data_IF_779506543891
#
_entry.id   IF_779506543891
#
_cell.length_a   1.000
_cell.length_b   1.000
_cell.length_c   1.000
_cell.angle_alpha   90.00
_cell.angle_beta   90.00
_cell.angle_gamma   90.00
#
_symmetry.space_group_name_H-M   'P 1'
#
loop_
_entity.id
_entity.type
_entity.pdbx_description
1 polymer ?
#
# COMPACT_ATOMS: atom_id res chain seq x y z
N UNK A 1 63.75 30.27 -38.26
CA UNK A 1 63.66 28.72 -38.52
C UNK A 1 62.04 28.88 -37.47
N UNK A 2 61.28 29.04 -37.59
CA UNK A 2 59.99 29.58 -36.74
C UNK A 2 59.54 28.35 -36.20
N UNK A 3 59.36 28.06 -35.02
CA UNK A 3 58.51 26.77 -34.81
C UNK A 3 56.88 27.28 -34.07
N UNK A 4 55.95 27.27 -35.03
CA UNK A 4 54.53 27.73 -34.81
C UNK A 4 54.11 26.33 -33.77
N UNK A 5 53.71 26.91 -32.84
CA UNK A 5 52.21 25.89 -31.98
C UNK A 5 50.83 26.22 -32.57
N UNK A 6 50.46 24.53 -33.02
CA UNK A 6 49.07 25.21 -33.51
C UNK A 6 48.52 23.52 -33.22
N UNK A 7 47.70 24.07 -32.14
CA UNK A 7 46.66 23.55 -31.10
C UNK A 7 45.98 21.90 -31.92
N UNK A 8 46.49 21.12 -31.00
CA UNK A 8 45.25 19.40 -31.38
C UNK A 8 43.63 20.08 -30.95
N UNK A 9 43.23 20.52 -32.20
CA UNK A 9 41.12 21.08 -31.83
C UNK A 9 40.49 19.34 -31.34
N UNK A 10 40.66 19.91 -29.91
CA UNK A 10 39.58 18.80 -29.29
C UNK A 10 38.03 19.38 -29.74
N UNK A 11 37.84 18.61 -30.78
CA UNK A 11 36.13 18.97 -31.49
C UNK A 11 35.53 17.78 -30.74
N UNK A 12 34.82 18.76 -29.41
CA UNK A 12 33.33 18.60 -29.02
C UNK A 12 32.51 18.38 -29.89
N UNK A 13 32.12 17.06 -30.29
CA UNK A 13 30.90 16.86 -30.65
C UNK A 13 29.93 16.29 -29.73
N UNK A 14 29.66 17.69 -29.52
CA UNK A 14 27.67 17.83 -29.15
C UNK A 14 27.18 17.05 -29.69
N UNK A 15 26.59 16.19 -29.04
CA UNK A 15 25.55 14.75 -29.01
C UNK A 15 24.46 15.27 -29.62
N UNK A 16 24.21 15.38 -30.63
CA UNK A 16 22.44 16.05 -31.44
C UNK A 16 21.56 15.55 -30.16
N UNK A 17 21.01 16.51 -29.55
CA UNK A 17 19.75 15.97 -28.61
C UNK A 17 18.46 15.46 -29.83
N UNK A 18 18.79 13.78 -29.77
CA UNK A 18 18.12 13.30 -30.60
C UNK A 18 16.42 13.48 -30.23
N UNK A 19 15.46 14.22 -31.16
CA UNK A 19 13.69 14.74 -31.28
C UNK A 19 12.91 13.44 -30.99
N UNK A 20 13.43 12.86 -30.15
CA UNK A 20 12.65 11.42 -30.13
C UNK A 20 12.41 11.15 -28.58
N UNK A 21 11.57 11.10 -28.50
CA UNK A 21 10.99 11.14 -26.48
C UNK A 21 11.77 9.89 -25.87
N UNK A 22 12.63 10.09 -25.44
CA UNK A 22 13.93 9.18 -24.36
C UNK A 22 12.65 7.90 -23.81
N UNK A 23 13.01 6.77 -24.15
CA UNK A 23 12.50 5.60 -23.75
C UNK A 23 12.96 5.19 -22.32
N UNK A 24 12.32 4.55 -21.45
CA UNK A 24 12.39 3.94 -19.94
C UNK A 24 13.92 3.70 -19.65
N UNK A 25 14.31 2.92 -20.64
CA UNK A 25 15.55 2.65 -20.95
C UNK A 25 16.70 3.30 -21.30
N UNK A 26 16.52 3.63 -22.12
CA UNK A 26 17.34 5.20 -22.10
C UNK A 26 17.24 6.25 -20.98
N UNK A 27 16.40 6.16 -20.60
CA UNK A 27 16.37 6.88 -18.80
C UNK A 27 17.40 6.67 -18.69
N UNK A 28 17.19 5.15 -18.08
CA UNK A 28 18.54 4.36 -16.84
C UNK A 28 19.70 4.44 -17.59
N UNK A 29 19.99 4.15 -19.11
CA UNK A 29 21.60 4.27 -19.29
C UNK A 29 21.89 5.48 -18.99
N UNK A 30 21.11 6.49 -19.12
CA UNK A 30 21.94 7.77 -19.07
C UNK A 30 21.95 8.24 -17.50
N UNK A 31 21.82 7.77 -16.70
CA UNK A 31 21.73 7.61 -15.48
C UNK A 31 22.67 6.77 -14.85
N UNK A 32 23.21 5.52 -15.57
CA UNK A 32 24.29 4.36 -15.59
C UNK A 32 25.31 4.99 -15.96
N UNK A 33 25.40 5.75 -17.30
CA UNK A 33 26.56 6.70 -18.00
C UNK A 33 27.28 7.72 -17.11
N UNK A 34 26.31 8.29 -15.96
CA UNK A 34 26.55 9.51 -15.26
C UNK A 34 27.10 8.78 -13.96
N UNK A 35 26.37 7.80 -13.34
CA UNK A 35 27.20 7.03 -12.31
C UNK A 35 28.90 6.65 -12.18
N UNK A 36 28.79 5.82 -13.53
CA UNK A 36 29.76 5.31 -13.38
C UNK A 36 31.02 6.00 -14.65
N UNK A 37 30.80 7.39 -14.85
CA UNK A 37 31.53 8.39 -14.92
C UNK A 37 32.73 8.74 -14.03
N UNK A 38 32.84 8.65 -12.99
CA UNK A 38 32.97 8.73 -11.66
C UNK A 38 32.95 7.38 -10.20
N UNK A 39 33.35 6.15 -10.71
CA UNK A 39 32.90 5.02 -9.97
C UNK A 39 33.25 5.54 -8.16
N UNK A 40 34.55 5.68 -8.26
CA UNK A 40 34.94 6.50 -6.30
C UNK A 40 34.16 7.07 -6.19
N UNK A 41 32.95 8.07 -6.64
CA UNK A 41 31.85 8.77 -5.88
C UNK A 41 31.20 7.57 -5.12
N UNK A 42 30.47 8.15 -3.67
CA UNK A 42 29.71 6.68 -3.18
C UNK A 42 28.01 7.55 -3.96
N UNK A 43 27.60 6.63 -4.56
CA UNK A 43 26.21 6.99 -4.63
C UNK A 43 25.11 7.58 -3.97
N UNK A 44 24.21 8.78 -4.00
CA UNK A 44 23.72 9.09 -3.48
C UNK A 44 22.05 8.81 -3.31
N UNK A 45 22.03 8.18 -2.11
CA UNK A 45 21.04 7.54 -1.76
C UNK A 45 19.94 8.65 -0.93
N UNK A 46 18.97 9.20 -1.18
CA UNK A 46 17.88 9.94 -0.71
C UNK A 46 17.73 9.29 0.54
N UNK A 47 17.53 9.74 2.03
CA UNK A 47 16.79 9.01 3.14
C UNK A 47 15.16 9.21 3.19
N UNK A 48 14.69 8.56 3.68
CA UNK A 48 13.48 8.29 3.45
C UNK A 48 12.61 9.60 3.82
N UNK A 49 11.72 10.49 3.49
CA UNK A 49 10.75 11.25 3.09
C UNK A 49 10.24 11.15 4.78
N UNK A 50 10.89 12.87 5.36
CA UNK A 50 10.47 13.40 6.73
C UNK A 50 8.98 13.58 6.71
N UNK A 51 8.20 12.91 7.99
CA UNK A 51 6.54 13.53 8.41
C UNK A 51 6.96 15.05 7.92
N UNK A 52 5.40 15.52 8.38
CA UNK A 52 6.05 16.98 8.22
C UNK A 52 5.66 17.29 10.19
N UNK A 53 6.87 18.19 10.27
CA UNK A 53 6.40 18.57 11.70
C UNK A 53 6.43 19.95 12.08
N UNK A 54 5.79 20.13 12.92
CA UNK A 54 5.88 21.99 13.09
C UNK A 54 7.13 21.99 13.97
N UNK A 55 7.33 23.61 14.35
CA UNK A 55 8.42 23.76 15.06
C UNK A 55 8.30 23.45 16.85
N UNK A 56 9.05 23.52 17.02
CA UNK A 56 8.49 23.71 18.94
C UNK A 56 8.05 24.88 19.32
N UNK A 57 6.62 25.10 19.93
CA UNK A 57 6.37 26.34 21.24
C UNK A 57 7.87 26.90 21.37
N UNK A 58 8.36 28.35 21.48
CA UNK A 58 9.51 28.66 22.12
C UNK A 58 9.46 28.65 23.04
N UNK A 59 9.79 28.21 24.07
CA UNK A 59 10.30 28.24 26.13
C UNK A 59 9.67 29.87 26.41
N UNK A 60 10.45 30.50 25.95
CA UNK A 60 10.32 31.82 26.66
C UNK A 60 10.21 33.02 25.52
N UNK A 61 9.41 33.76 25.92
CA UNK A 61 9.22 35.13 24.73
C UNK A 61 9.54 36.29 24.94
N UNK A 62 10.79 37.17 24.46
CA UNK A 62 11.55 38.17 25.51
C UNK A 62 10.64 39.56 25.04
N UNK A 63 9.54 39.60 24.61
CA UNK A 63 9.11 40.46 23.55
C UNK A 63 7.74 40.85 23.95
N UNK A 64 7.20 39.93 25.32
CA UNK A 64 5.73 40.45 26.06
C UNK A 64 5.48 41.69 26.67
N UNK A 65 4.62 42.52 25.54
CA UNK A 65 4.12 43.70 26.31
C UNK A 65 3.29 43.11 27.69
N UNK A 66 2.72 44.49 28.36
CA UNK A 66 2.35 44.07 29.72
C UNK A 66 0.97 44.13 28.84
N UNK A 67 -0.12 43.53 29.73
CA UNK A 67 -1.51 43.20 29.68
C UNK A 67 -2.42 44.08 29.75
N UNK A 68 -2.15 45.50 30.26
CA UNK A 68 -2.49 46.33 29.98
C UNK A 68 -2.59 47.53 29.23
N UNK A 69 -1.31 46.88 28.03
CA UNK A 69 -1.29 48.00 27.25
C UNK A 69 -1.95 47.44 26.09
N UNK A 70 -2.02 48.98 24.94
CA UNK A 70 -2.88 48.74 23.80
C UNK A 70 -2.19 48.12 22.64
N UNK A 71 -3.11 47.73 21.57
CA UNK A 71 -3.25 47.23 20.63
C UNK A 71 -1.98 47.35 19.77
N UNK A 72 -0.82 47.19 19.63
CA UNK A 72 0.24 47.47 19.01
C UNK A 72 0.29 47.09 17.02
N UNK A 73 0.72 47.90 16.25
CA UNK A 73 0.58 47.95 14.95
C UNK A 73 1.00 46.45 14.22
N UNK A 74 2.01 45.96 14.91
CA UNK A 74 2.82 44.36 14.84
C UNK A 74 1.73 43.32 15.22
N UNK A 75 0.60 43.62 16.27
CA UNK A 75 0.21 42.60 17.19
C UNK A 75 -0.61 41.71 15.81
N UNK A 76 -1.13 42.39 15.08
CA UNK A 76 -1.95 41.74 13.99
C UNK A 76 -1.16 40.54 13.15
N UNK A 77 -0.06 40.85 13.07
CA UNK A 77 1.07 39.97 12.25
C UNK A 77 1.08 38.76 13.41
N UNK A 78 1.64 38.86 14.54
CA UNK A 78 1.89 37.75 15.58
C UNK A 78 0.87 37.03 15.47
N UNK A 79 -0.76 37.68 15.64
CA UNK A 79 -1.98 36.94 15.94
C UNK A 79 -1.66 35.65 14.48
N UNK A 80 -1.60 36.51 12.99
CA UNK A 80 -1.53 35.52 11.95
C UNK A 80 -0.93 34.63 11.95
N UNK A 81 0.20 34.93 12.04
CA UNK A 81 1.23 33.52 12.50
C UNK A 81 1.08 32.77 13.33
N UNK A 82 0.67 32.86 14.57
CA UNK A 82 0.29 31.98 15.42
C UNK A 82 -0.73 31.31 14.95
N UNK A 83 -2.24 32.32 14.66
CA UNK A 83 -3.18 30.99 14.02
C UNK A 83 -2.50 30.06 13.09
N UNK A 84 -2.01 30.43 11.73
CA UNK A 84 -1.28 30.04 10.79
C UNK A 84 -0.99 27.90 11.93
N UNK A 85 -0.09 28.97 12.66
CA UNK A 85 0.98 27.52 12.77
C UNK A 85 0.10 27.16 14.01
N UNK A 86 -0.50 26.76 14.11
CA UNK A 86 -2.16 26.56 15.11
C UNK A 86 -2.62 25.55 14.72
N UNK A 87 -3.28 26.19 13.21
CA UNK A 87 -4.17 24.95 11.88
C UNK A 87 -3.34 24.08 11.56
N UNK A 88 -1.86 24.39 10.91
CA UNK A 88 -0.98 23.11 11.29
C UNK A 88 -0.56 22.27 12.12
N UNK A 89 -0.72 22.72 13.10
CA UNK A 89 -0.36 21.67 14.49
C UNK A 89 -1.82 20.76 14.30
N UNK A 90 -2.99 21.36 14.30
CA UNK A 90 -4.37 20.91 14.57
C UNK A 90 -4.41 19.95 13.59
N UNK A 91 -4.64 20.51 11.73
CA UNK A 91 -4.23 19.50 10.89
C UNK A 91 -2.96 18.41 11.04
N UNK A 92 -1.57 18.41 11.42
CA UNK A 92 -1.34 17.66 11.58
C UNK A 92 -1.48 16.48 12.64
N UNK A 93 -1.95 16.67 13.29
CA UNK A 93 -2.89 15.58 14.82
C UNK A 93 -3.89 15.11 14.10
N UNK A 94 -4.41 15.72 13.34
CA UNK A 94 -6.16 15.44 13.45
C UNK A 94 -5.57 14.21 11.73
N UNK A 95 -4.64 14.76 10.65
CA UNK A 95 -3.71 13.84 10.07
C UNK A 95 -3.36 12.48 10.62
N UNK A 96 -2.61 12.62 12.04
CA UNK A 96 -2.26 11.68 12.38
C UNK A 96 -2.75 10.77 12.66
N UNK A 97 -3.90 10.82 13.60
CA UNK A 97 -4.77 10.45 14.50
C UNK A 97 -5.49 9.68 13.37
N UNK A 98 -5.82 10.56 11.97
CA UNK A 98 -6.21 9.08 10.88
C UNK A 98 -5.91 7.97 10.48
N UNK A 99 -4.55 8.44 10.09
CA UNK A 99 -3.47 7.30 9.37
C UNK A 99 -3.57 6.15 10.64
N UNK A 100 -3.45 6.52 11.83
CA UNK A 100 -3.54 5.87 13.38
C UNK A 100 -4.80 4.94 12.59
N UNK A 101 -5.73 5.67 12.87
CA UNK A 101 -6.91 4.46 12.81
C UNK A 101 -7.24 3.91 11.76
N UNK A 102 -6.80 4.01 10.28
CA UNK A 102 -7.13 3.52 9.08
C UNK A 102 -5.55 2.50 9.39
N UNK A 103 -4.42 2.58 9.94
CA UNK A 103 -3.67 1.35 9.74
C UNK A 103 -4.13 0.34 10.85
N UNK A 104 -4.15 0.74 11.85
CA UNK A 104 -4.68 -0.10 13.00
C UNK A 104 -6.16 -0.78 12.48
N UNK A 105 -7.21 -0.38 11.76
CA UNK A 105 -8.29 -0.72 11.60
C UNK A 105 -7.68 -2.35 10.08
N UNK A 106 -6.78 -1.64 9.51
CA UNK A 106 -5.80 -2.41 8.20
C UNK A 106 -4.95 -3.57 9.10
N UNK A 107 -4.51 -3.26 9.71
CA UNK A 107 -3.81 -4.60 11.02
C UNK A 107 -4.72 -5.47 10.79
N UNK A 108 -5.54 -5.05 12.00
CA UNK A 108 -6.68 -5.79 12.37
C UNK A 108 -7.51 -6.99 11.09
N UNK A 109 -7.72 -6.10 10.17
CA UNK A 109 -8.46 -7.31 9.33
C UNK A 109 -7.48 -7.97 8.47
N UNK A 110 -6.02 -7.53 8.42
CA UNK A 110 -5.06 -8.12 7.95
C UNK A 110 -4.35 -9.63 8.93
N UNK A 111 -5.01 -9.30 10.06
CA UNK A 111 -4.66 -10.41 11.04
C UNK A 111 -5.89 -11.52 10.94
N UNK A 112 -7.27 -10.84 10.45
CA UNK A 112 -8.20 -12.16 11.02
C UNK A 112 -8.44 -12.48 9.96
N UNK A 113 -8.02 -11.97 8.46
CA UNK A 113 -8.11 -12.49 6.94
C UNK A 113 -6.49 -13.86 6.92
N UNK A 114 -5.30 -13.56 7.73
CA UNK A 114 -4.24 -14.35 8.33
C UNK A 114 -4.12 -15.56 8.94
N UNK A 115 -5.41 -15.32 9.65
CA UNK A 115 -5.82 -16.56 10.56
C UNK A 115 -7.05 -17.46 10.34
N UNK A 116 -7.99 -16.81 9.45
CA UNK A 116 -9.06 -17.17 8.46
C UNK A 116 -8.07 -18.27 7.97
N UNK A 117 -7.08 -17.84 7.14
CA UNK A 117 -6.27 -18.86 5.86
C UNK A 117 -5.55 -19.51 6.51
N UNK A 118 -5.04 -19.14 7.87
CA UNK A 118 -4.08 -20.09 8.55
C UNK A 118 -4.76 -21.71 9.27
N UNK A 119 -6.07 -20.87 10.16
CA UNK A 119 -7.08 -22.29 10.27
C UNK A 119 -7.85 -22.99 8.99
N UNK A 120 -7.53 -22.64 7.93
CA UNK A 120 -8.08 -23.34 6.47
C UNK A 120 -7.00 -24.41 6.04
N UNK A 121 -6.03 -23.82 5.98
CA UNK A 121 -4.72 -24.44 5.75
C UNK A 121 -4.55 -25.89 6.92
N UNK A 122 -3.91 -25.34 8.27
CA UNK A 122 -4.02 -25.97 9.02
C UNK A 122 -4.88 -27.44 9.55
N UNK A 123 -6.36 -27.31 9.27
CA UNK A 123 -7.54 -28.03 9.10
C UNK A 123 -7.23 -28.95 8.35
N UNK A 124 -6.81 -28.53 6.47
CA UNK A 124 -6.43 -29.24 5.57
C UNK A 124 -5.13 -30.08 5.45
N UNK A 125 -3.99 -29.58 6.03
CA UNK A 125 -2.49 -29.87 6.62
C UNK A 125 -3.14 -31.19 7.79
N UNK A 126 -3.89 -30.92 8.46
CA UNK A 126 -3.95 -32.41 9.69
C UNK A 126 -4.87 -33.47 8.99
N UNK A 127 -5.79 -33.06 7.79
CA UNK A 127 -6.54 -34.01 7.74
C UNK A 127 -5.44 -34.56 6.52
N UNK A 128 -4.23 -34.18 5.79
CA UNK A 128 -3.24 -34.95 4.75
C UNK A 128 -2.48 -35.91 5.71
N UNK A 129 -1.97 -34.92 7.11
CA UNK A 129 -1.19 -35.73 7.96
C UNK A 129 -1.53 -37.27 8.52
N UNK A 130 -2.92 -37.05 8.76
CA UNK A 130 -3.84 -37.91 9.39
C UNK A 130 -4.13 -39.33 8.16
N UNK A 131 -3.74 -38.54 6.65
CA UNK A 131 -4.16 -40.00 5.65
C UNK A 131 -2.58 -40.56 5.41
N UNK A 132 -1.33 -39.63 5.46
CA UNK A 132 -0.28 -40.21 5.40
C UNK A 132 0.05 -41.21 6.50
N UNK A 133 -0.17 -40.78 7.75
CA UNK A 133 0.10 -41.93 8.97
C UNK A 133 -0.77 -43.21 8.44
N UNK A 134 -2.10 -43.00 8.23
CA UNK A 134 -2.64 -43.99 8.19
C UNK A 134 -2.13 -44.85 6.79
N UNK A 135 -1.86 -44.36 5.84
CA UNK A 135 -1.08 -44.93 4.45
C UNK A 135 0.42 -45.46 4.67
N UNK A 136 1.11 -44.84 5.98
CA UNK A 136 2.28 -45.37 6.11
C UNK A 136 2.48 -46.67 6.94
N UNK A 137 1.08 -46.95 8.24
CA UNK A 137 0.79 -47.96 9.15
C UNK A 137 0.02 -48.95 8.30
N UNK A 138 -0.26 -48.67 7.01
CA UNK A 138 -0.86 -49.87 6.36
C UNK A 138 -0.13 -50.16 5.46
N UNK A 139 1.46 -49.68 5.09
CA UNK A 139 2.44 -50.05 3.89
C UNK A 139 3.12 -50.89 5.03
N UNK A 140 3.56 -50.89 5.99
CA UNK A 140 4.26 -51.32 6.56
C UNK A 140 3.51 -52.93 7.14
N UNK A 141 2.35 -53.71 7.20
CA UNK A 141 1.74 -54.47 7.14
C UNK A 141 1.13 -55.22 5.92
N UNK A 142 2.02 -55.08 5.00
CA UNK A 142 1.93 -55.83 3.55
C UNK A 142 3.19 -56.19 2.87
N UNK A 143 4.31 -55.62 3.60
CA UNK A 143 5.65 -56.48 3.29
C UNK A 143 5.75 -57.84 3.66
N UNK A 144 5.23 -58.85 3.90
CA UNK A 144 5.48 -60.19 4.27
C UNK A 144 4.04 -61.34 3.74
N UNK A 145 4.25 -61.27 2.72
CA UNK A 145 3.52 -62.83 1.87
C UNK A 145 3.67 -62.88 0.53
N UNK A 146 4.30 -63.39 -0.36
CA UNK A 146 4.66 -63.85 -1.56
C UNK A 146 3.38 -64.95 -1.70
N UNK A 147 2.96 -65.87 -2.59
CA UNK A 147 2.17 -66.49 -3.56
C UNK A 147 0.84 -66.40 -3.07
N UNK A 148 -0.33 -66.03 -3.98
CA UNK A 148 -0.81 -67.33 -4.28
C UNK A 148 -2.03 -66.82 -6.11
N UNK A 149 -2.10 -67.10 -7.01
CA UNK A 149 -2.89 -67.31 -8.27
C UNK A 149 -4.30 -67.02 -8.03
N UNK A 150 -5.13 -66.79 -8.49
CA UNK A 150 -6.54 -67.09 -9.14
C UNK A 150 -7.14 -65.60 -9.46
N UNK A 151 -8.09 -65.97 -10.60
CA UNK A 151 -8.43 -65.30 -11.56
C UNK A 151 -9.74 -64.54 -11.02
N UNK A 152 -9.72 -63.09 -12.03
CA UNK A 152 -11.03 -62.46 -12.94
C UNK A 152 -12.16 -62.00 -11.83
N UNK A 153 -12.30 -61.03 -11.71
CA UNK A 153 -13.25 -60.50 -11.73
C UNK A 153 -13.04 -58.70 -12.49
N UNK A 154 -13.73 -58.39 -13.80
CA UNK A 154 -13.95 -56.68 -14.08
C UNK A 154 -14.22 -55.35 -13.07
N UNK A 155 -12.91 -54.75 -12.46
CA UNK A 155 -13.90 -53.24 -11.76
C UNK A 155 -12.30 -52.38 -12.05
N UNK A 156 -11.69 -51.66 -12.68
CA UNK A 156 -11.31 -51.09 -12.73
C UNK A 156 -11.24 -49.89 -11.95
N UNK A 157 -10.45 -49.26 -11.29
CA UNK A 157 -11.11 -48.06 -10.21
C UNK A 157 -11.11 -46.89 -10.29
N UNK A 158 -12.51 -46.57 -10.45
CA UNK A 158 -13.31 -44.90 -10.86
C UNK A 158 -12.77 -43.87 -10.08
N UNK A 159 -11.69 -43.76 -9.62
CA UNK A 159 -10.80 -43.04 -9.05
C UNK A 159 -10.14 -41.66 -10.06
N UNK A 160 -10.36 -41.50 -11.20
CA UNK A 160 -9.80 -40.18 -11.95
C UNK A 160 -11.31 -39.81 -12.66
N UNK A 161 -12.37 -39.87 -12.44
CA UNK A 161 -13.50 -39.20 -13.34
C UNK A 161 -14.31 -38.21 -12.08
N UNK A 162 -13.76 -36.64 -11.90
CA UNK A 162 -14.41 -36.25 -11.46
C UNK A 162 -15.62 -34.85 -12.74
N UNK A 163 -16.77 -35.23 -12.36
CA UNK A 163 -17.77 -34.90 -13.29
C UNK A 163 -18.14 -33.40 -12.33
N UNK A 164 -17.77 -32.39 -13.26
CA UNK A 164 -18.35 -31.07 -12.94
C UNK A 164 -18.93 -30.07 -14.02
N UNK A 165 -20.36 -29.96 -14.05
CA UNK A 165 -21.48 -29.57 -15.20
C UNK A 165 -21.52 -30.28 -16.03
N UNK A 166 -21.74 -31.19 -16.57
CA UNK A 166 -21.47 -32.53 -17.40
C UNK A 166 -20.63 -32.28 -18.21
N UNK A 167 -19.26 -32.00 -18.64
CA UNK A 167 -18.26 -31.92 -19.63
C UNK A 167 -16.85 -32.58 -19.04
N UNK A 168 -16.58 -33.59 -19.41
CA UNK A 168 -15.72 -34.56 -18.89
C UNK A 168 -14.34 -33.71 -19.27
N UNK A 169 -13.47 -33.83 -17.65
CA UNK A 169 -12.23 -33.27 -18.21
C UNK A 169 -11.33 -34.51 -17.49
N UNK A 170 -10.65 -34.80 -18.70
CA UNK A 170 -9.15 -35.92 -18.64
C UNK A 170 -8.28 -35.23 -18.29
N UNK A 171 -8.10 -35.48 -16.63
CA UNK A 171 -6.74 -34.63 -16.47
C UNK A 171 -5.45 -35.55 -17.09
N UNK A 172 -4.64 -34.54 -17.85
CA UNK A 172 -3.45 -35.36 -18.48
C UNK A 172 -2.26 -35.64 -17.56
N UNK A 173 -1.03 -36.29 -17.58
CA UNK A 173 -0.02 -36.20 -16.72
C UNK A 173 0.79 -35.58 -17.63
N UNK A 174 1.53 -34.32 -16.93
CA UNK A 174 2.93 -33.78 -17.91
C UNK A 174 3.86 -34.60 -18.98
N UNK A 175 3.71 -34.92 -19.96
CA UNK A 175 4.30 -35.38 -21.19
C UNK A 175 3.44 -36.13 -22.33
N UNK A 176 1.88 -35.84 -22.62
CA UNK A 176 1.08 -36.49 -23.66
C UNK A 176 1.01 -35.40 -24.49
N UNK A 177 1.78 -35.64 -25.86
CA UNK A 177 1.12 -34.77 -26.65
C UNK A 177 -0.33 -35.13 -27.85
N UNK A 178 -0.59 -34.61 -27.97
CA UNK A 178 -1.94 -35.24 -28.96
C UNK A 178 -2.09 -34.00 -29.71
N UNK A 179 -2.23 -34.16 -30.75
CA UNK A 179 -2.69 -32.96 -31.60
C UNK A 179 -4.00 -33.36 -32.16
N UNK A 180 -5.12 -32.70 -31.80
CA UNK A 180 -5.94 -32.78 -32.56
C UNK A 180 -7.20 -31.62 -32.52
N UNK A 181 -7.16 -30.48 -33.18
CA UNK A 181 -7.65 -29.53 -33.69
C UNK A 181 -9.43 -29.40 -33.53
N UNK A 182 -9.53 -28.60 -32.82
CA UNK A 182 -10.92 -27.98 -33.50
C UNK A 182 -10.67 -26.66 -32.98
N UNK A 183 -10.94 -25.56 -34.26
CA UNK A 183 -11.10 -24.41 -34.07
C UNK A 183 -12.50 -24.00 -33.77
N UNK A 184 -13.19 -23.12 -33.30
CA UNK A 184 -14.04 -22.26 -33.56
C UNK A 184 -14.38 -21.17 -31.60
N UNK A 185 -14.64 -20.07 -32.54
CA UNK A 185 -15.46 -19.06 -32.05
C UNK A 185 -15.07 -18.17 -30.66
N UNK A 186 -14.62 -16.85 -30.80
CA UNK A 186 -15.08 -15.50 -30.60
C UNK A 186 -15.81 -15.25 -29.27
N UNK A 187 -15.06 -13.91 -28.81
CA UNK A 187 -15.95 -12.93 -28.27
C UNK A 187 -16.00 -13.46 -26.87
N UNK A 188 -15.45 -12.20 -25.93
CA UNK A 188 -16.12 -11.15 -24.93
C UNK A 188 -14.96 -10.81 -23.87
N UNK A 189 -14.37 -9.62 -24.58
CA UNK A 189 -13.39 -8.52 -23.50
C UNK A 189 -14.48 -7.72 -22.91
N UNK A 190 -14.81 -7.68 -21.46
CA UNK A 190 -15.29 -6.85 -20.92
C UNK A 190 -15.12 -5.24 -21.15
N UNK A 191 -15.77 -4.07 -21.20
CA UNK A 191 -15.00 -3.09 -21.31
C UNK A 191 -15.18 -2.56 -19.99
N UNK A 192 -14.43 -1.10 -20.07
CA UNK A 192 -14.82 -0.39 -18.62
C UNK A 192 -15.98 0.48 -18.58
N UNK A 193 -16.10 0.62 -17.20
CA UNK A 193 -17.40 1.65 -17.34
C UNK A 193 -16.83 3.09 -17.29
N UNK A 194 -17.13 4.17 -17.88
CA UNK A 194 -17.17 5.52 -17.70
C UNK A 194 -17.60 6.32 -16.72
N UNK A 195 -17.01 7.10 -16.43
CA UNK A 195 -17.46 8.39 -15.89
C UNK A 195 -18.71 8.61 -14.61
N UNK A 196 -17.97 8.89 -13.20
CA UNK A 196 -18.65 9.17 -12.29
C UNK A 196 -18.43 10.99 -12.10
N UNK A 197 -19.85 12.14 -12.45
CA UNK A 197 -19.75 13.02 -12.46
C UNK A 197 -19.61 13.73 -11.35
N UNK A 198 -18.33 14.93 -10.92
CA UNK A 198 -18.10 15.44 -10.31
C UNK A 198 -19.01 16.72 -10.22
N UNK A 199 -20.05 16.67 -9.15
CA UNK A 199 -21.04 17.68 -8.54
C UNK A 199 -20.25 18.21 -7.37
N UNK A 200 -19.52 19.10 -7.54
CA UNK A 200 -19.03 20.32 -6.26
C UNK A 200 -20.49 21.08 -5.65
N UNK A 201 -20.77 21.23 -4.27
CA UNK A 201 -21.75 21.72 -3.32
C UNK A 201 -21.24 22.99 -3.97
N UNK A 202 -21.84 24.20 -4.57
CA UNK A 202 -22.10 25.30 -4.50
C UNK A 202 -22.28 26.31 -3.09
N UNK A 203 -21.11 26.89 -2.85
CA UNK A 203 -21.50 28.20 -1.89
C UNK A 203 -22.97 29.24 -1.99
N UNK A 204 -23.73 29.44 -1.04
CA UNK A 204 -24.66 30.42 -0.83
C UNK A 204 -24.80 30.67 0.40
N UNK A 205 -24.56 32.00 1.07
CA UNK A 205 -25.05 31.71 2.56
C UNK A 205 -26.55 32.13 2.54
N UNK A 206 -27.36 31.67 3.94
CA UNK A 206 -28.31 32.08 4.02
C UNK A 206 -28.46 33.56 5.14
N UNK A 207 -29.08 34.52 4.90
CA UNK A 207 -29.37 35.39 5.38
C UNK A 207 -30.30 35.36 6.86
N UNK A 208 -29.98 36.56 7.43
CA UNK A 208 -29.97 37.07 9.07
C UNK A 208 -31.72 36.57 8.90
N UNK A 209 -32.40 36.04 10.48
CA UNK A 209 -33.78 36.27 10.95
C UNK A 209 -33.37 36.36 12.46
N UNK A 210 -33.58 37.23 13.02
CA UNK A 210 -33.19 37.43 14.23
C UNK A 210 -34.70 36.74 14.83
N UNK A 211 -34.63 36.60 16.31
CA UNK A 211 -35.71 35.95 17.25
C UNK A 211 -36.30 34.66 17.42
N UNK A 212 -35.16 34.16 18.63
CA UNK A 212 -35.76 33.80 19.76
C UNK A 212 -35.02 33.11 20.94
N UNK A 213 -35.44 33.95 22.15
CA UNK A 213 -34.80 33.68 23.71
C UNK A 213 -34.92 32.40 24.23
N UNK A 214 -34.45 32.06 24.50
CA UNK A 214 -34.74 30.68 25.58
C UNK A 214 -33.15 30.25 25.70
N UNK A 215 -33.69 30.09 27.48
CA UNK A 215 -33.11 29.32 28.48
C UNK A 215 -31.51 28.39 28.57
N UNK A 216 -29.99 29.42 29.09
CA UNK A 216 -28.82 28.62 29.03
C UNK A 216 -29.14 27.58 30.24
N UNK A 217 -28.98 26.13 30.03
CA UNK A 217 -28.64 25.25 31.02
C UNK A 217 -27.79 25.29 31.87
N UNK A 218 -27.96 25.86 32.77
CA UNK A 218 -26.19 25.79 33.58
C UNK A 218 -26.10 23.98 34.04
N UNK A 219 -25.24 23.58 33.31
CA UNK A 219 -24.86 22.76 33.87
C UNK A 219 -23.48 22.44 34.97
N UNK A 220 -24.28 22.16 36.60
CA UNK A 220 -23.76 22.14 37.55
C UNK A 220 -21.70 21.35 37.29
N UNK A 221 -21.04 21.74 37.95
CA UNK A 221 -19.48 21.48 37.76
C UNK A 221 -19.71 20.83 39.26
N UNK A 222 -18.73 19.88 39.60
CA UNK A 222 -18.66 18.83 40.52
C UNK A 222 -17.98 19.43 41.98
N UNK A 223 -18.55 19.69 43.12
CA UNK A 223 -17.81 20.41 44.20
C UNK A 223 -17.18 19.20 44.70
N UNK A 224 -15.66 20.19 45.09
CA UNK A 224 -14.81 18.83 45.75
C UNK A 224 -14.70 19.39 47.11
N UNK A 225 -15.03 18.46 47.73
CA UNK A 225 -14.99 17.94 49.60
C UNK A 225 -13.73 18.47 49.94
N UNK A 226 -13.00 19.28 50.26
CA UNK A 226 -11.82 19.06 51.33
C UNK A 226 -11.63 18.44 52.68
N UNK A 227 -11.47 17.46 52.96
CA UNK A 227 -11.38 16.76 54.18
C UNK A 227 -9.88 17.08 55.15
N UNK A 228 -10.65 17.92 56.09
CA UNK A 228 -9.14 18.07 56.92
C UNK A 228 -8.98 17.59 58.05
N UNK A 229 -7.69 16.81 57.72
CA UNK A 229 -7.64 15.90 59.49
C UNK A 229 -5.98 16.83 60.30
#
# INVERSE_FOLDING_TARGET
MSATNEAAASTTTVPATSKHATTALDKQRNQLARLLKDPAKPAFIPPPPKEKTIRPARDMIKNVQGSSAGAGSGEFHVYKANRRREYERLKIMEEEAQKEAETLAFEKAKREREEAAEAKTAKNRARRQKKKERGAHGGEKKAGSPASTSQATTDAPIKKRRLINGKEIIFKLPGEDDSSGDEDNSASRPAPPENIESHSPTSQPPEASASELSSVAQSHAPKITIIED
#
